data_IF_049436400678
#
_entry.id   IF_049436400678
#
_cell.length_a   1.000
_cell.length_b   1.000
_cell.length_c   1.000
_cell.angle_alpha   90.00
_cell.angle_beta   90.00
_cell.angle_gamma   90.00
#
_symmetry.space_group_name_H-M   'P 1'
#
loop_
_entity.id
_entity.type
_entity.pdbx_description
1 polymer ?
#
# COMPACT_ATOMS: atom_id res chain seq x y z
N UNK A 1 23.17 -72.86 3.88
CA UNK A 1 23.58 -71.56 4.37
C UNK A 1 22.68 -70.98 2.81
N UNK A 2 21.37 -70.79 3.39
CA UNK A 2 20.61 -70.22 2.11
C UNK A 2 20.53 -68.28 2.56
N UNK A 3 20.61 -68.28 0.64
CA UNK A 3 20.32 -66.55 0.72
C UNK A 3 20.31 -65.22 1.73
N UNK A 4 21.20 -65.02 1.96
CA UNK A 4 21.52 -64.06 2.73
C UNK A 4 22.09 -62.82 1.61
N UNK A 5 22.28 -63.29 0.76
CA UNK A 5 22.58 -62.30 -0.30
C UNK A 5 21.35 -61.63 -1.08
N UNK A 6 20.10 -62.73 -1.15
CA UNK A 6 18.99 -61.37 -1.34
C UNK A 6 18.40 -60.92 -0.50
N UNK A 7 18.65 -60.80 0.80
CA UNK A 7 17.94 -60.35 1.98
C UNK A 7 18.29 -58.45 1.75
N UNK A 8 20.16 -58.76 1.84
CA UNK A 8 20.85 -57.74 1.76
C UNK A 8 20.55 -56.80 0.67
N UNK A 9 20.10 -57.21 -1.01
CA UNK A 9 19.40 -56.55 -1.51
C UNK A 9 18.01 -56.17 -1.34
N UNK A 10 17.12 -56.87 -0.84
CA UNK A 10 15.52 -56.13 -0.56
C UNK A 10 15.59 -55.27 0.76
N UNK A 11 17.08 -55.59 1.80
CA UNK A 11 17.13 -54.15 2.82
C UNK A 11 17.39 -52.82 2.03
N UNK A 12 18.74 -52.68 0.75
CA UNK A 12 19.26 -51.90 0.17
C UNK A 12 17.86 -51.20 -0.63
N UNK A 13 17.20 -51.60 -1.14
CA UNK A 13 15.81 -51.26 -1.73
C UNK A 13 15.03 -50.34 -0.85
N UNK A 14 14.50 -50.91 -0.09
CA UNK A 14 13.64 -50.14 1.16
C UNK A 14 14.41 -49.15 1.66
N UNK A 15 15.20 -49.75 1.88
CA UNK A 15 16.23 -48.22 2.76
C UNK A 15 16.65 -47.10 1.38
N UNK A 16 16.44 -47.10 0.59
CA UNK A 16 16.62 -46.20 -0.73
C UNK A 16 15.46 -45.60 -0.95
N UNK A 17 14.21 -46.37 -0.89
CA UNK A 17 12.55 -45.95 -1.25
C UNK A 17 12.31 -44.88 0.09
N UNK A 18 12.66 -45.34 0.84
CA UNK A 18 12.45 -44.41 2.43
C UNK A 18 13.31 -43.20 2.43
N UNK A 19 14.45 -43.42 1.92
CA UNK A 19 15.56 -41.91 1.91
C UNK A 19 14.74 -40.91 0.65
N UNK A 20 14.58 -42.03 -0.40
CA UNK A 20 13.73 -40.53 -1.56
C UNK A 20 12.67 -40.18 -1.24
N UNK A 21 11.88 -40.78 -0.11
CA UNK A 21 10.45 -40.18 0.36
C UNK A 21 10.70 -39.32 1.29
N UNK A 22 11.82 -39.49 1.83
CA UNK A 22 11.79 -38.07 3.51
C UNK A 22 12.17 -37.09 2.39
N UNK A 23 13.64 -37.56 1.57
CA UNK A 23 14.03 -36.32 0.53
C UNK A 23 12.80 -35.55 -0.24
N UNK A 24 12.18 -36.08 -0.87
CA UNK A 24 10.96 -35.31 -1.11
C UNK A 24 9.84 -34.45 -0.29
N UNK A 25 9.93 -35.16 0.49
CA UNK A 25 8.83 -34.50 1.59
C UNK A 25 9.55 -33.12 2.30
N UNK A 26 10.70 -33.58 2.49
CA UNK A 26 11.98 -31.93 2.87
C UNK A 26 11.43 -30.76 2.12
N UNK A 27 12.00 -31.72 0.28
CA UNK A 27 12.21 -30.40 -0.65
C UNK A 27 10.58 -30.28 -0.43
N UNK A 28 9.54 -30.46 -0.30
CA UNK A 28 8.01 -29.73 -0.73
C UNK A 28 7.91 -28.80 0.84
N UNK A 29 8.60 -29.13 1.58
CA UNK A 29 8.30 -28.36 3.17
C UNK A 29 8.78 -27.32 2.93
N UNK A 30 10.41 -27.28 2.15
CA UNK A 30 11.27 -25.93 1.90
C UNK A 30 10.40 -24.96 0.73
N UNK A 31 9.96 -25.33 0.13
CA UNK A 31 9.32 -24.92 -1.14
C UNK A 31 8.12 -24.27 -0.30
N UNK A 32 7.14 -25.12 0.19
CA UNK A 32 6.16 -23.76 0.80
C UNK A 32 6.79 -23.09 1.85
N UNK A 33 7.69 -23.37 2.44
CA UNK A 33 8.13 -22.67 4.02
C UNK A 33 8.48 -20.77 3.11
N UNK A 34 9.71 -21.68 1.80
CA UNK A 34 9.91 -20.04 1.00
C UNK A 34 8.92 -19.53 0.66
N UNK A 35 7.92 -19.67 0.16
CA UNK A 35 6.58 -19.25 -0.60
C UNK A 35 5.71 -18.55 1.12
N UNK A 36 5.62 -19.33 1.72
CA UNK A 36 4.88 -18.17 3.15
C UNK A 36 5.61 -17.68 2.97
N UNK A 37 7.28 -17.55 3.65
CA UNK A 37 8.07 -16.67 4.16
C UNK A 37 8.06 -15.39 3.32
N UNK A 38 7.89 -15.24 1.47
CA UNK A 38 7.48 -14.52 0.53
C UNK A 38 6.04 -13.56 0.89
N UNK A 39 4.60 -14.42 1.28
CA UNK A 39 3.66 -13.62 1.82
C UNK A 39 3.59 -12.69 3.00
N UNK A 40 4.48 -13.36 3.59
CA UNK A 40 4.64 -12.90 5.53
C UNK A 40 5.32 -11.06 5.08
N UNK A 41 6.45 -11.35 4.26
CA UNK A 41 7.12 -10.24 3.93
C UNK A 41 6.85 -9.42 3.11
N UNK A 42 5.70 -9.70 1.96
CA UNK A 42 5.22 -8.84 1.61
C UNK A 42 3.48 -8.14 2.38
N UNK A 43 3.52 -9.08 2.99
CA UNK A 43 2.06 -8.55 3.80
C UNK A 43 2.65 -7.01 4.96
N UNK A 44 4.02 -7.74 5.85
CA UNK A 44 4.44 -6.88 6.36
C UNK A 44 5.01 -5.42 5.69
N UNK A 45 5.88 -5.49 4.60
CA UNK A 45 6.14 -4.28 3.72
C UNK A 45 4.88 -3.57 3.71
N UNK A 46 3.68 -4.39 2.87
CA UNK A 46 2.36 -3.05 2.40
C UNK A 46 2.00 -2.68 4.10
N UNK A 47 1.46 -3.47 4.97
CA UNK A 47 1.65 -2.52 6.47
C UNK A 47 2.31 -1.79 6.75
N UNK A 48 3.69 -1.61 6.93
CA UNK A 48 4.55 -0.69 7.01
C UNK A 48 4.14 0.53 6.44
N UNK A 49 4.56 0.29 4.78
CA UNK A 49 3.72 1.24 3.90
C UNK A 49 2.71 2.06 4.01
N UNK A 50 1.71 1.34 4.13
CA UNK A 50 -0.22 1.88 4.37
C UNK A 50 0.08 2.73 5.76
N UNK A 51 0.65 2.33 6.71
CA UNK A 51 0.96 3.10 7.55
C UNK A 51 1.78 4.59 7.91
N UNK A 52 2.60 4.82 7.20
CA UNK A 52 3.59 5.93 6.82
C UNK A 52 2.69 6.73 5.71
N UNK A 53 2.23 5.70 4.50
CA UNK A 53 1.33 6.86 3.70
C UNK A 53 0.18 7.43 4.37
N UNK A 54 -0.41 6.98 5.45
CA UNK A 54 -1.63 6.89 6.27
C UNK A 54 -1.02 8.23 6.88
N UNK A 55 -0.03 8.11 7.61
CA UNK A 55 0.58 8.97 8.35
C UNK A 55 1.21 10.37 7.69
N UNK A 56 1.63 10.58 6.80
CA UNK A 56 2.07 11.51 5.87
C UNK A 56 0.71 12.32 5.33
N UNK A 57 -0.35 11.38 4.98
CA UNK A 57 -1.47 12.14 4.13
C UNK A 57 -2.34 12.75 5.31
N UNK A 58 -2.71 12.28 6.44
CA UNK A 58 -2.97 12.83 8.11
C UNK A 58 -2.08 14.03 8.20
N UNK A 59 -1.26 14.32 8.64
CA UNK A 59 -0.22 14.75 8.75
C UNK A 59 -0.45 16.36 7.62
N UNK A 60 -0.47 16.08 6.42
CA UNK A 60 -0.39 16.83 5.16
C UNK A 60 -1.86 17.70 5.16
N UNK A 61 -2.93 16.59 5.31
CA UNK A 61 -4.90 17.60 5.73
C UNK A 61 -4.26 18.06 7.04
N UNK A 62 -4.41 17.54 8.46
CA UNK A 62 -4.46 18.47 9.51
C UNK A 62 -3.86 19.97 9.64
N UNK A 63 -2.43 20.15 8.93
CA UNK A 63 -1.31 21.25 9.00
C UNK A 63 -2.03 21.98 8.05
N UNK A 64 -3.07 22.00 6.54
CA UNK A 64 -3.61 22.24 6.01
C UNK A 64 -4.93 23.91 6.40
N UNK A 65 -4.71 24.52 6.10
CA UNK A 65 -6.05 25.39 6.32
C UNK A 65 -6.93 25.01 5.87
N UNK A 66 -7.11 24.23 4.78
CA UNK A 66 -8.13 23.33 4.20
C UNK A 66 -8.04 22.61 3.12
N UNK A 67 -8.83 22.22 1.82
CA UNK A 67 -8.46 21.83 0.88
C UNK A 67 -9.57 22.87 -0.04
N UNK A 68 -8.54 22.53 -0.89
CA UNK A 68 -8.62 23.16 -1.99
C UNK A 68 -9.62 22.82 -3.25
N UNK A 69 -9.28 21.73 -3.35
CA UNK A 69 -10.17 20.92 -4.32
C UNK A 69 -9.53 19.12 -4.22
N UNK A 70 -10.63 18.35 -4.18
CA UNK A 70 -10.38 16.77 -4.63
C UNK A 70 -10.75 16.68 -5.85
N UNK A 71 -10.30 15.70 -6.66
CA UNK A 71 -10.81 15.55 -8.27
C UNK A 71 -10.27 13.67 -7.83
N UNK A 72 -11.57 13.29 -8.41
CA UNK A 72 -11.64 12.02 -8.81
C UNK A 72 -10.93 11.40 -10.11
N UNK A 73 -10.73 10.25 -10.72
CA UNK A 73 -9.93 9.34 -11.45
C UNK A 73 -9.86 9.46 -12.73
N UNK A 74 -11.22 10.63 -12.94
CA UNK A 74 -11.38 11.38 -14.19
C UNK A 74 -11.61 12.91 -14.57
N UNK A 75 -11.18 13.13 -13.59
CA UNK A 75 -10.33 14.35 -13.57
C UNK A 75 -11.73 15.77 -12.47
N UNK A 76 -12.57 15.43 -12.41
CA UNK A 76 -13.68 16.55 -12.04
C UNK A 76 -13.67 16.53 -10.84
N UNK A 77 -14.08 17.22 -10.33
CA UNK A 77 -13.72 17.73 -8.49
C UNK A 77 -15.10 17.99 -8.23
N UNK A 78 -14.15 16.80 -6.94
CA UNK A 78 -15.48 16.71 -5.87
C UNK A 78 -16.21 18.00 -4.91
N UNK A 79 -17.08 18.37 -4.74
CA UNK A 79 -17.56 19.27 -4.11
C UNK A 79 -18.55 18.96 -3.33
N UNK A 80 -18.45 19.53 -2.05
CA UNK A 80 -20.07 18.57 -1.27
C UNK A 80 -19.65 17.49 0.00
N UNK A 81 -20.47 17.02 0.85
CA UNK A 81 -20.38 15.78 0.87
C UNK A 81 -20.72 14.76 0.32
N UNK A 82 -20.35 14.02 0.20
CA UNK A 82 -20.01 12.44 -0.10
C UNK A 82 -20.88 11.43 0.66
N UNK A 83 -22.02 10.97 -0.09
CA UNK A 83 -22.48 9.57 0.88
C UNK A 83 -21.73 8.47 0.82
N UNK A 84 -21.17 8.35 0.41
CA UNK A 84 -19.42 6.76 0.34
C UNK A 84 -18.18 7.38 -0.21
N UNK A 85 -17.66 6.48 -0.22
CA UNK A 85 -15.89 6.43 -0.53
C UNK A 85 -15.89 6.13 -2.33
N UNK A 86 -15.47 7.75 -2.70
CA UNK A 86 -14.89 8.19 -4.06
C UNK A 86 -13.75 8.01 -4.43
N UNK A 87 -13.22 7.43 -5.31
CA UNK A 87 -11.76 6.98 -5.54
C UNK A 87 -11.03 8.25 -6.06
N UNK A 88 -10.80 8.74 -5.84
CA UNK A 88 -9.56 9.93 -6.28
C UNK A 88 -8.03 10.03 -6.85
N UNK A 89 -7.99 11.10 -7.73
CA UNK A 89 -6.48 11.03 -8.11
C UNK A 89 -6.01 12.33 -7.76
N UNK A 90 -6.31 13.39 -6.68
CA UNK A 90 -5.65 14.43 -6.06
C UNK A 90 -6.69 15.08 -5.49
N UNK A 91 -5.73 15.61 -3.73
CA UNK A 91 -6.34 16.38 -2.89
C UNK A 91 -5.38 17.43 -3.25
N UNK A 92 -6.20 18.69 -2.87
CA UNK A 92 -5.08 19.96 -2.88
C UNK A 92 -5.67 20.68 -1.76
N UNK A 93 -4.44 21.22 -0.79
CA UNK A 93 -4.19 21.45 0.26
C UNK A 93 -3.77 22.60 0.65
N UNK A 94 -4.65 24.19 1.39
CA UNK A 94 -4.04 25.37 0.92
C UNK A 94 -3.16 25.46 2.05
N UNK A 95 -2.50 26.28 2.44
CA UNK A 95 -1.56 26.91 3.79
C UNK A 95 -1.36 28.27 3.73
N UNK A 96 -2.16 28.67 4.43
CA UNK A 96 -1.54 29.91 4.96
C UNK A 96 -0.37 30.83 5.11
N UNK A 97 0.25 31.69 4.59
CA UNK A 97 1.43 32.26 4.36
C UNK A 97 1.56 33.14 5.41
N UNK A 98 2.04 32.01 7.08
CA UNK A 98 2.18 33.42 7.85
C UNK A 98 3.17 33.38 8.11
N UNK A 99 4.44 34.20 7.37
CA UNK A 99 5.69 33.92 7.90
C UNK A 99 7.02 32.84 7.26
N UNK A 100 6.73 32.11 6.58
CA UNK A 100 7.45 31.37 6.05
C UNK A 100 6.52 30.86 4.54
N UNK A 101 7.16 30.77 3.79
CA UNK A 101 6.88 30.69 2.26
C UNK A 101 6.22 29.12 2.02
N UNK A 102 5.78 28.94 3.23
CA UNK A 102 4.76 27.55 3.10
C UNK A 102 3.82 27.69 1.30
N UNK A 103 4.39 26.64 0.78
CA UNK A 103 3.45 26.72 -1.03
C UNK A 103 2.33 25.52 -0.01
N UNK A 104 1.29 25.97 -1.00
CA UNK A 104 0.06 24.55 -1.47
C UNK A 104 0.83 23.09 -1.96
N UNK A 105 0.11 22.42 -1.20
CA UNK A 105 0.10 20.95 -1.55
C UNK A 105 -0.92 20.02 -1.97
N UNK A 106 -0.20 19.30 -2.79
CA UNK A 106 -0.62 18.47 -3.49
C UNK A 106 -0.66 16.71 -3.21
N UNK A 107 -1.18 15.78 -2.59
CA UNK A 107 -1.40 14.74 -2.72
C UNK A 107 -1.99 13.84 -3.67
N UNK A 108 -0.86 13.49 -4.62
CA UNK A 108 -1.59 13.20 -5.81
C UNK A 108 -1.46 11.52 -6.20
N UNK A 109 -2.17 10.64 -6.60
CA UNK A 109 -1.85 9.56 -6.90
C UNK A 109 -1.25 9.22 -8.17
N UNK A 110 -0.38 8.54 -8.50
CA UNK A 110 -0.34 7.88 -10.32
C UNK A 110 -0.71 6.68 -10.52
N UNK A 111 -0.70 6.79 -11.39
CA UNK A 111 -1.30 5.14 -12.51
C UNK A 111 -0.03 4.31 -12.16
N UNK A 112 1.12 4.38 -11.94
CA UNK A 112 1.74 3.38 -11.25
C UNK A 112 2.22 2.83 -10.02
N UNK A 113 1.03 2.82 -9.87
CA UNK A 113 1.01 2.59 -8.11
C UNK A 113 1.26 3.22 -7.11
N UNK A 114 1.82 4.73 -7.01
CA UNK A 114 2.74 5.35 -6.71
C UNK A 114 1.79 6.38 -5.82
N UNK A 115 1.95 7.05 -4.47
CA UNK A 115 1.81 8.57 -4.03
C UNK A 115 2.97 9.29 -4.01
N UNK A 116 2.25 10.59 -4.24
CA UNK A 116 3.41 11.61 -4.02
C UNK A 116 2.45 12.74 -2.93
N UNK A 117 3.29 13.39 -2.47
CA UNK A 117 3.14 15.07 -2.41
C UNK A 117 3.95 16.02 -2.72
N UNK A 118 3.60 16.15 -3.81
CA UNK A 118 4.05 17.80 -4.59
C UNK A 118 3.58 19.06 -4.03
N UNK A 119 4.31 19.90 -3.90
CA UNK A 119 4.04 21.32 -4.16
C UNK A 119 3.39 21.88 -5.42
N UNK A 120 2.73 22.86 -4.51
CA UNK A 120 2.02 23.88 -5.70
C UNK A 120 2.64 25.07 -6.03
N UNK A 121 2.68 25.43 -7.18
CA UNK A 121 3.08 27.04 -7.87
C UNK A 121 2.11 28.00 -7.40
N UNK A 122 2.00 29.23 -7.44
CA UNK A 122 1.03 30.30 -7.61
C UNK A 122 -0.01 30.48 -8.76
N UNK A 123 -0.09 29.05 -9.69
CA UNK A 123 -1.01 28.78 -10.79
C UNK A 123 -1.75 27.66 -10.05
N UNK A 124 -2.04 27.22 -9.23
CA UNK A 124 -2.37 25.85 -8.67
C UNK A 124 -1.46 24.51 -9.21
N UNK A 125 -0.90 24.42 -10.21
CA UNK A 125 -0.38 23.48 -10.73
C UNK A 125 1.27 22.98 -9.78
N UNK A 126 1.13 21.68 -9.72
CA UNK A 126 2.53 20.75 -9.36
C UNK A 126 3.44 21.13 -9.85
N UNK A 127 4.68 21.50 -8.89
CA UNK A 127 6.25 21.43 -8.92
C UNK A 127 6.74 20.22 -9.75
N UNK A 128 7.91 20.57 -10.30
CA UNK A 128 8.63 19.15 -10.14
C UNK A 128 9.29 18.92 -9.41
N UNK A 129 9.67 17.65 -9.02
CA UNK A 129 10.31 17.37 -8.09
C UNK A 129 9.36 16.90 -6.56
N UNK A 130 8.06 16.16 -6.87
CA UNK A 130 7.18 15.89 -6.02
C UNK A 130 7.71 14.76 -4.94
N UNK A 131 7.84 15.12 -3.49
CA UNK A 131 7.81 13.72 -2.72
C UNK A 131 7.26 12.51 -3.11
N UNK A 132 8.00 11.60 -3.18
CA UNK A 132 7.16 10.08 -3.11
C UNK A 132 7.23 9.71 -2.04
N UNK A 133 5.70 9.42 -0.82
CA UNK A 133 5.51 8.86 -0.03
C UNK A 133 5.43 7.35 0.42
N UNK A 134 4.91 6.77 -0.89
CA UNK A 134 4.96 5.23 -0.71
C UNK A 134 4.14 4.64 -2.35
N UNK A 135 4.68 3.24 -2.35
CA UNK A 135 4.21 2.54 -3.54
C UNK A 135 3.33 1.57 -3.17
N UNK A 136 3.25 0.30 -4.39
CA UNK A 136 1.85 -0.46 -4.14
C UNK A 136 0.25 0.12 -4.40
N UNK A 137 0.15 1.71 -4.12
CA UNK A 137 -0.89 1.77 -4.60
C UNK A 137 -2.29 1.37 -5.33
N UNK A 138 -3.14 0.61 -5.03
CA UNK A 138 -4.20 0.45 -6.10
C UNK A 138 -5.03 1.48 -5.89
N UNK A 139 -5.42 1.97 -4.95
CA UNK A 139 -6.49 3.34 -5.18
C UNK A 139 -6.50 3.95 -3.47
N UNK A 140 -6.36 5.34 -3.74
CA UNK A 140 -6.84 6.09 -2.44
C UNK A 140 -8.56 6.55 -2.83
N UNK A 141 -9.49 6.77 -2.13
CA UNK A 141 -10.67 6.82 -1.81
C UNK A 141 -10.91 7.71 -0.77
N UNK A 142 -11.63 8.99 -0.91
CA UNK A 142 -12.49 9.68 0.28
C UNK A 142 -13.38 9.52 0.12
N UNK A 143 -14.39 9.64 1.84
CA UNK A 143 -15.55 10.39 2.12
C UNK A 143 -15.68 11.63 2.62
N UNK A 144 -16.70 12.21 2.37
CA UNK A 144 -16.40 13.65 2.96
C UNK A 144 -17.60 13.90 3.63
N UNK A 145 -17.62 14.63 4.97
CA UNK A 145 -19.04 14.26 5.82
C UNK A 145 -18.68 16.21 6.83
N UNK A 146 -19.27 17.08 6.12
CA UNK A 146 -18.79 18.39 6.38
C UNK A 146 -17.29 18.87 6.94
N UNK A 147 -16.81 18.92 8.07
CA UNK A 147 -15.23 19.35 7.93
C UNK A 147 -14.81 17.66 8.38
N UNK A 148 -15.08 16.32 7.89
CA UNK A 148 -14.58 15.59 8.08
C UNK A 148 -14.30 14.64 6.85
N UNK A 149 -12.41 14.13 6.67
CA UNK A 149 -12.54 13.60 5.69
C UNK A 149 -11.88 12.08 5.97
N UNK A 150 -12.86 11.46 5.64
CA UNK A 150 -12.44 10.29 5.94
C UNK A 150 -11.56 9.45 4.59
N UNK A 151 -10.07 9.05 4.59
CA UNK A 151 -9.10 8.68 3.71
C UNK A 151 -9.32 6.85 3.73
N UNK A 152 -9.48 6.30 2.79
CA UNK A 152 -8.83 4.89 3.00
C UNK A 152 -7.72 4.77 1.56
N UNK A 153 -6.95 3.84 2.40
CA UNK A 153 -5.86 3.18 1.48
C UNK A 153 -6.10 1.94 1.04
N UNK A 154 -6.10 1.79 -0.12
CA UNK A 154 -5.35 -0.35 -0.64
C UNK A 154 -4.40 -0.23 -1.55
N UNK A 155 -3.94 -0.96 -1.01
CA UNK A 155 -2.90 -1.15 -1.36
C UNK A 155 -2.80 -3.06 -2.11
N UNK A 156 -2.08 -2.97 -3.07
CA UNK A 156 -1.72 -4.94 -3.56
C UNK A 156 -0.04 -4.81 -3.71
N UNK A 157 0.53 -6.17 -3.33
CA UNK A 157 2.24 -6.53 -4.00
C UNK A 157 1.39 -7.87 -3.81
N UNK A 158 2.09 -8.26 -5.34
CA UNK A 158 1.78 -10.13 -5.80
C UNK A 158 0.38 -10.49 -5.41
N UNK A 159 0.09 -11.47 -4.38
CA UNK A 159 -0.93 -11.85 -4.27
C UNK A 159 -1.76 -11.29 -2.84
N UNK A 160 -0.59 -10.54 -2.20
CA UNK A 160 -1.10 -9.84 -0.92
C UNK A 160 -2.01 -8.51 -0.94
N UNK A 161 -3.02 -8.66 -0.11
CA UNK A 161 -3.58 -6.60 -0.53
C UNK A 161 -3.94 -6.35 1.16
N UNK A 162 -3.39 -5.59 1.38
CA UNK A 162 -3.84 -4.27 2.29
C UNK A 162 -4.55 -3.05 2.47
N UNK A 163 -5.55 -2.74 3.26
CA UNK A 163 -6.69 -1.72 3.41
C UNK A 163 -6.55 -1.43 4.60
N UNK A 164 -6.15 0.17 4.87
CA UNK A 164 -6.42 1.15 6.04
C UNK A 164 -7.21 2.53 5.52
N UNK A 165 -7.58 2.76 6.72
CA UNK A 165 -8.45 4.07 6.57
C UNK A 165 -8.08 5.20 7.78
N UNK A 166 -8.33 6.00 7.76
CA UNK A 166 -8.34 7.35 8.97
C UNK A 166 -9.02 8.54 8.83
N UNK A 167 -9.46 9.23 9.59
CA UNK A 167 -10.51 10.42 9.12
C UNK A 167 -9.62 11.65 9.74
N UNK A 168 -9.24 12.64 8.80
CA UNK A 168 -8.58 13.92 9.42
C UNK A 168 -10.02 15.34 9.30
N UNK A 169 -9.18 16.37 10.13
CA UNK A 169 -10.56 16.84 10.12
C UNK A 169 -9.78 18.71 9.71
N UNK A 170 -10.37 18.89 8.57
CA UNK A 170 -10.36 19.88 7.97
C UNK A 170 -10.90 21.29 8.66
N UNK A 171 -10.14 22.51 8.26
CA UNK A 171 -10.42 23.78 8.91
C UNK A 171 -11.88 24.53 7.83
N UNK A 172 -11.47 24.37 6.85
CA UNK A 172 -12.50 24.92 5.95
C UNK A 172 -12.15 23.81 4.53
N UNK A 173 -13.60 23.75 3.79
CA UNK A 173 -13.78 23.08 2.32
C UNK A 173 -14.24 23.97 1.57
#
# INVERSE_FOLDING_TARGET
>A
MKNKKGYLLLETVISSFIVITISISLYTLLLHSSKYKTSVEDRVELYEQGEEMCFQINKTIENSDGIISIRDLNGNTISGDTPSYVNVNSIKCKYKNSYRDVKDKEISYKRNHKLFINTLNSRGNSESGGYEIGDYVDFISVMIQGNKVAVKLSLSKNNEKYETYFKSYIKEF
#
